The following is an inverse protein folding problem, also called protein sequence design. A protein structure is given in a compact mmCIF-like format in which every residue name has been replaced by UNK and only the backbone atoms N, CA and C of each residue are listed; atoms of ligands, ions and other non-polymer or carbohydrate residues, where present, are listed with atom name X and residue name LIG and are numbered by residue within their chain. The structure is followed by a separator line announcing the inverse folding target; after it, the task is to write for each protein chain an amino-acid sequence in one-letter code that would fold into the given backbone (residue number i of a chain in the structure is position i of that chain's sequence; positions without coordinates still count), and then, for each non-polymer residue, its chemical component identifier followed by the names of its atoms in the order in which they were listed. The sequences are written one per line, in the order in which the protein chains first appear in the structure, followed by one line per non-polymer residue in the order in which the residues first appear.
data_IF_270968614250
#
_entry.id   IF_270968614250
#
_cell.length_a   1.000
_cell.length_b   1.000
_cell.length_c   1.000
_cell.angle_alpha   90.00
_cell.angle_beta   90.00
_cell.angle_gamma   90.00
#
_symmetry.space_group_name_H-M   'P 1'
#
loop_
_entity.id
_entity.type
_entity.pdbx_description
1 polymer ?
#
# COMPACT_ATOMS: atom_id res chain seq x y z
N UNK A 1 -43.21 17.85 2.09
CA UNK A 1 -41.75 18.52 1.70
C UNK A 1 -40.82 18.52 3.47
N UNK A 2 -40.55 17.57 3.69
CA UNK A 2 -39.83 17.76 5.16
C UNK A 2 -38.65 16.88 5.02
N UNK A 3 -38.83 15.64 4.85
CA UNK A 3 -37.88 14.45 4.74
C UNK A 3 -37.04 14.60 3.08
N UNK A 4 -37.46 15.25 2.04
CA UNK A 4 -36.69 15.38 1.18
C UNK A 4 -35.38 16.27 1.91
N UNK A 5 -36.07 17.26 2.16
CA UNK A 5 -34.90 18.13 2.62
C UNK A 5 -33.74 17.90 3.26
N UNK A 6 -34.05 16.53 4.32
CA UNK A 6 -33.08 15.54 5.28
C UNK A 6 -32.11 14.36 4.32
N UNK A 7 -32.77 14.12 3.17
CA UNK A 7 -32.28 13.42 2.01
C UNK A 7 -30.93 14.32 1.73
N UNK A 8 -31.11 15.82 1.00
CA UNK A 8 -30.26 16.39 0.15
C UNK A 8 -29.16 17.26 1.27
N UNK A 9 -29.43 17.27 2.67
CA UNK A 9 -28.51 17.64 3.69
C UNK A 9 -27.26 16.68 3.51
N UNK A 10 -27.73 15.24 3.77
CA UNK A 10 -26.85 14.11 4.08
C UNK A 10 -26.13 13.75 2.73
N UNK A 11 -26.16 14.07 1.95
CA UNK A 11 -25.84 13.82 0.61
C UNK A 11 -23.84 14.51 0.65
N UNK A 12 -23.72 15.25 0.95
CA UNK A 12 -22.65 16.12 1.22
C UNK A 12 -21.26 15.06 1.95
N UNK A 13 -22.30 14.49 3.01
CA UNK A 13 -21.53 13.77 4.01
C UNK A 13 -21.03 12.29 3.40
N UNK A 14 -22.08 11.76 2.96
CA UNK A 14 -21.50 10.54 1.68
C UNK A 14 -20.64 10.57 0.72
N UNK A 15 -20.34 12.11 0.44
CA UNK A 15 -19.39 12.30 -0.71
C UNK A 15 -17.68 12.63 -0.11
N UNK A 16 -18.03 12.72 1.29
CA UNK A 16 -16.69 13.34 2.23
C UNK A 16 -16.29 11.80 2.74
N UNK A 17 -17.30 11.15 2.82
CA UNK A 17 -16.56 9.53 3.38
C UNK A 17 -16.29 8.68 2.15
N UNK A 18 -17.03 8.95 1.33
CA UNK A 18 -16.44 8.33 -0.05
C UNK A 18 -14.65 8.56 -0.68
N UNK A 19 -13.98 9.32 0.36
CA UNK A 19 -12.98 9.07 -0.31
C UNK A 19 -11.78 7.60 -0.19
N UNK A 20 -11.36 7.05 -1.12
CA UNK A 20 -11.09 5.98 -1.25
C UNK A 20 -10.09 5.88 -0.76
N UNK A 21 -9.82 4.82 0.27
CA UNK A 21 -8.40 5.05 1.20
C UNK A 21 -7.06 4.95 0.52
N UNK A 22 -6.20 5.96 1.28
CA UNK A 22 -5.08 5.99 0.55
C UNK A 22 -4.01 4.89 0.15
N UNK A 23 -4.72 3.55 0.93
CA UNK A 23 -3.90 2.61 0.60
C UNK A 23 -5.02 1.52 0.28
N UNK A 24 -5.09 0.44 -0.43
CA UNK A 24 -5.91 -0.59 -0.87
C UNK A 24 -6.00 -1.44 0.52
N UNK A 25 -7.59 -1.17 0.91
CA UNK A 25 -8.11 -2.04 1.82
C UNK A 25 -8.74 -3.82 1.94
N UNK A 26 -8.66 -3.83 0.60
CA UNK A 26 -9.26 -5.27 -0.03
C UNK A 26 -8.03 -6.40 0.57
N UNK A 27 -8.26 -7.33 1.31
CA UNK A 27 -7.53 -8.42 1.25
C UNK A 27 -6.68 -9.13 -0.04
N UNK A 28 -5.81 -9.52 -0.54
CA UNK A 28 -5.48 -10.07 -2.01
C UNK A 28 -5.27 -9.22 -2.65
N UNK A 29 -5.24 -7.40 -2.61
CA UNK A 29 -5.42 -6.65 -3.49
C UNK A 29 -3.49 -6.50 -3.68
N UNK A 30 -3.37 -6.60 -5.21
CA UNK A 30 -2.15 -6.57 -5.29
C UNK A 30 -1.51 -5.48 -6.48
N UNK A 31 -0.67 -5.04 -6.48
CA UNK A 31 0.18 -3.52 -7.42
C UNK A 31 1.40 -3.73 -7.67
N UNK A 32 1.92 -3.69 -9.22
CA UNK A 32 3.12 -3.44 -8.78
C UNK A 32 3.85 -1.67 -8.78
N UNK A 33 5.00 -1.67 -8.10
CA UNK A 33 5.62 -0.84 -8.32
C UNK A 33 7.57 -0.52 -8.65
N UNK A 34 8.21 -0.08 -9.02
CA UNK A 34 9.76 0.02 -8.98
C UNK A 34 10.22 0.40 -7.71
N UNK A 35 10.73 -0.44 -6.93
CA UNK A 35 11.15 -0.14 -5.60
C UNK A 35 13.08 0.29 -5.88
N UNK A 36 13.25 1.31 -5.68
CA UNK A 36 14.53 1.97 -5.39
C UNK A 36 14.91 1.53 -4.63
N UNK A 37 16.58 1.05 -4.53
CA UNK A 37 17.36 0.66 -3.12
C UNK A 37 18.58 1.36 -3.37
N UNK A 38 19.27 1.68 -2.46
CA UNK A 38 20.48 1.78 -2.13
C UNK A 38 21.16 0.30 -2.22
N UNK A 39 22.10 0.08 -3.45
CA UNK A 39 23.55 -0.84 -2.85
C UNK A 39 23.86 -1.24 -1.39
N UNK A 40 24.07 -2.11 -1.41
CA UNK A 40 24.93 -2.59 -0.11
C UNK A 40 26.31 -2.04 -0.41
N UNK A 41 27.01 -1.02 0.30
CA UNK A 41 28.29 -0.73 0.18
C UNK A 41 29.34 -1.80 1.36
N UNK A 42 30.28 -2.37 0.10
CA UNK A 42 30.95 -3.42 0.09
C UNK A 42 32.23 -2.64 1.32
N UNK A 43 32.39 -1.38 1.13
CA UNK A 43 33.70 -0.83 1.43
C UNK A 43 32.93 0.39 2.62
N UNK A 44 33.59 1.01 3.86
CA UNK A 44 33.29 2.17 4.18
C UNK A 44 33.76 3.44 3.58
N UNK A 45 33.83 3.80 2.45
CA UNK A 45 34.38 4.31 1.44
C UNK A 45 32.94 5.09 1.05
N UNK A 46 32.88 6.31 1.97
CA UNK A 46 31.62 7.05 1.94
C UNK A 46 31.87 7.98 1.06
N UNK A 47 32.62 8.55 0.19
CA UNK A 47 32.77 9.74 -0.57
C UNK A 47 32.49 9.35 -1.94
N UNK A 48 31.64 8.59 -2.26
CA UNK A 48 31.46 8.53 -3.33
C UNK A 48 29.88 8.73 -3.11
N UNK A 49 28.93 8.99 -4.52
CA UNK A 49 27.53 8.71 -4.53
C UNK A 49 27.17 7.24 -4.41
N UNK A 50 26.16 7.28 -3.45
CA UNK A 50 25.65 5.90 -3.68
C UNK A 50 25.14 5.14 -4.89
N UNK A 51 25.34 3.99 -5.18
CA UNK A 51 24.46 3.42 -6.05
C UNK A 51 23.51 3.06 -5.83
N UNK A 52 22.40 3.61 -6.63
CA UNK A 52 20.92 2.57 -6.25
C UNK A 52 20.63 1.61 -7.19
N UNK A 53 19.85 0.83 -6.97
CA UNK A 53 19.23 -0.21 -7.77
C UNK A 53 17.71 -0.22 -7.36
N UNK A 54 17.28 -0.35 -9.04
CA UNK A 54 16.04 -0.35 -9.35
C UNK A 54 15.36 -1.82 -9.28
N UNK A 55 14.43 -2.32 -8.86
CA UNK A 55 13.65 -3.23 -9.00
C UNK A 55 12.17 -3.41 -8.90
N UNK A 56 11.75 -4.04 -9.43
CA UNK A 56 10.35 -4.24 -9.67
C UNK A 56 9.72 -5.41 -9.09
N UNK A 57 8.78 -4.81 -8.20
CA UNK A 57 8.17 -5.54 -7.15
C UNK A 57 6.66 -5.25 -7.31
N UNK A 58 6.24 -6.55 -6.90
CA UNK A 58 4.51 -6.71 -6.47
C UNK A 58 4.76 -6.95 -5.07
N UNK A 59 3.73 -5.67 -4.59
CA UNK A 59 3.14 -5.64 -3.31
C UNK A 59 1.77 -6.57 -3.27
N UNK A 60 1.47 -6.91 -1.98
CA UNK A 60 -0.01 -7.25 -1.92
C UNK A 60 -0.64 -7.31 -0.81
N UNK A 61 -1.34 -6.83 -0.25
CA UNK A 61 -2.26 -7.04 0.96
C UNK A 61 -2.48 -8.22 1.32
N UNK A 62 -1.82 -9.00 2.13
CA UNK A 62 -1.97 -9.96 2.94
C UNK A 62 -3.09 -9.88 3.72
N UNK A 63 -3.77 -10.82 4.94
CA UNK A 63 -4.32 -11.23 5.67
C UNK A 63 -3.94 -10.63 6.67
N UNK A 64 -4.88 -10.41 7.79
CA UNK A 64 -4.60 -10.02 9.29
C UNK A 64 -3.76 -10.77 9.94
N UNK A 65 -2.83 -9.97 10.80
CA UNK A 65 -1.93 -11.10 11.86
C UNK A 65 -1.57 -10.30 12.65
N UNK A 66 -1.26 -11.08 13.73
CA UNK A 66 -2.01 -10.76 15.49
C UNK A 66 -0.16 -11.02 16.12
N UNK A 67 0.27 -9.09 16.10
CA UNK A 67 1.61 -8.81 16.91
C UNK A 67 1.48 -8.09 18.01
N UNK A 68 2.06 -8.64 19.08
CA UNK A 68 1.78 -8.09 20.04
C UNK A 68 0.28 -7.43 20.56
N UNK A 69 -0.46 -8.43 20.45
CA UNK A 69 -2.06 -7.91 20.86
C UNK A 69 -3.02 -7.45 19.94
N UNK A 70 -2.16 -6.78 19.18
CA UNK A 70 -2.72 -6.04 17.90
C UNK A 70 -2.77 -7.35 16.55
N UNK A 71 -4.74 -6.62 15.60
CA UNK A 71 -4.70 -7.08 15.02
C UNK A 71 -4.00 -5.82 13.61
N UNK A 72 -3.10 -6.53 12.76
CA UNK A 72 -2.34 -5.87 11.69
C UNK A 72 -2.58 -6.24 10.31
N UNK A 73 -2.86 -5.41 9.35
CA UNK A 73 -2.92 -6.45 7.93
C UNK A 73 -1.54 -6.15 7.62
N UNK A 74 -0.87 -7.72 7.13
CA UNK A 74 0.09 -7.79 6.46
C UNK A 74 0.62 -7.19 5.13
N UNK A 75 1.45 -6.94 4.69
CA UNK A 75 2.57 -6.26 3.62
C UNK A 75 2.89 -6.69 3.57
N UNK A 76 2.85 -7.68 2.09
CA UNK A 76 3.73 -8.52 1.31
C UNK A 76 4.35 -7.91 0.21
N UNK A 77 6.42 -8.50 0.09
CA UNK A 77 6.71 -7.73 -1.19
C UNK A 77 7.48 -8.78 -1.93
N UNK A 78 7.17 -9.10 -2.93
CA UNK A 78 7.71 -9.91 -4.12
C UNK A 78 8.84 -9.22 -4.61
N UNK A 79 9.81 -9.63 -5.25
CA UNK A 79 10.78 -9.49 -5.41
C UNK A 79 10.98 -10.41 -6.62
N UNK A 80 11.54 -9.92 -7.78
CA UNK A 80 11.40 -10.59 -9.14
C UNK A 80 10.33 -11.24 -9.61
N UNK A 81 9.64 -11.64 -9.04
CA UNK A 81 8.22 -12.60 -9.60
C UNK A 81 6.75 -11.58 -9.41
N UNK A 82 6.27 -11.48 -10.86
CA UNK A 82 5.23 -11.08 -10.10
C UNK A 82 4.11 -12.58 -10.08
N UNK A 83 3.39 -12.42 -9.16
CA UNK A 83 2.48 -13.17 -8.41
C UNK A 83 1.91 -13.70 -9.87
N UNK A 84 1.94 -14.61 -10.33
CA UNK A 84 1.01 -15.45 -10.99
C UNK A 84 -0.31 -15.22 -10.77
N UNK A 85 -1.11 -14.12 -11.38
CA UNK A 85 -2.24 -14.71 -10.92
C UNK A 85 -3.33 -15.03 -11.43
N UNK A 86 -3.60 -16.06 -10.13
CA UNK A 86 -4.72 -16.53 -9.80
C UNK A 86 -6.16 -16.19 -10.43
#
# INVERSE_FOLDING_TARGET
MKVAVFALGLLPLVCGAAEPPLFPSAEGTTWNYDLVQEKPIESFDLTGPKEEEHLAVTYRLGGIEKVDNKDLRRLEIYRDHTLESV
#
